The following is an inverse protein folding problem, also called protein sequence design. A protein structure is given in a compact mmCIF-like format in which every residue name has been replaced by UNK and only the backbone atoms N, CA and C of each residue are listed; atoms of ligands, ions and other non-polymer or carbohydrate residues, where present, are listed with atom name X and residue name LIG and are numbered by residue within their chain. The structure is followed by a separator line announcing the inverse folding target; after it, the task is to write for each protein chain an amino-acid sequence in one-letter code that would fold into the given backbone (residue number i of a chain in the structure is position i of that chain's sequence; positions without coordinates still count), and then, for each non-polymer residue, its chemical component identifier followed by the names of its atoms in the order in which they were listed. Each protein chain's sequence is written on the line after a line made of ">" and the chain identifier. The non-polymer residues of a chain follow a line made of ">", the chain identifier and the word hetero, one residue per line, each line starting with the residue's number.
data_IF_208573793064
#
_entry.id   IF_208573793064
#
_cell.length_a   1.000
_cell.length_b   1.000
_cell.length_c   1.000
_cell.angle_alpha   90.00
_cell.angle_beta   90.00
_cell.angle_gamma   90.00
#
_symmetry.space_group_name_H-M   'P 1'
#
loop_
_entity.id
_entity.type
_entity.pdbx_description
1 polymer ?
#
# COMPACT_ATOMS: atom_id res chain seq x y z
N UNK A 1 -0.42 22.49 -26.96
CA UNK A 1 -0.40 22.97 -24.85
C UNK A 1 -1.90 23.10 -24.48
N UNK A 2 -2.92 23.79 -25.15
CA UNK A 2 -4.12 24.51 -24.86
C UNK A 2 -4.63 23.22 -25.02
N UNK A 3 -5.08 22.46 -26.49
CA UNK A 3 -6.04 21.35 -26.59
C UNK A 3 -5.63 20.18 -25.84
N UNK A 4 -3.92 19.69 -25.44
CA UNK A 4 -3.51 18.77 -24.70
C UNK A 4 -4.02 18.71 -23.76
N UNK A 5 -4.00 19.70 -23.14
CA UNK A 5 -4.75 20.26 -21.80
C UNK A 5 -6.34 19.97 -21.68
N UNK A 6 -7.46 20.76 -22.63
CA UNK A 6 -8.41 20.03 -22.66
C UNK A 6 -8.61 18.65 -22.61
N UNK A 7 -8.01 17.79 -23.39
CA UNK A 7 -7.68 16.67 -23.60
C UNK A 7 -7.80 16.00 -22.32
N UNK A 8 -6.60 16.09 -21.50
CA UNK A 8 -6.31 15.75 -20.18
C UNK A 8 -7.36 15.64 -19.03
N UNK A 9 -7.85 16.93 -19.45
CA UNK A 9 -9.44 17.72 -18.15
C UNK A 9 -10.84 16.70 -18.22
N UNK A 10 -10.64 16.03 -19.71
CA UNK A 10 -11.41 15.38 -20.48
C UNK A 10 -11.17 13.79 -19.55
N UNK A 11 -10.07 13.86 -19.82
CA UNK A 11 -9.60 12.45 -19.39
C UNK A 11 -9.83 12.17 -18.07
N UNK A 12 -9.22 13.21 -16.60
CA UNK A 12 -9.49 12.97 -15.64
C UNK A 12 -11.00 13.02 -15.10
N UNK A 13 -11.58 14.14 -16.01
CA UNK A 13 -13.62 13.75 -16.07
C UNK A 13 -13.98 12.26 -16.07
N UNK A 14 -13.37 11.74 -16.90
CA UNK A 14 -13.95 9.82 -17.49
C UNK A 14 -12.87 9.36 -16.14
N UNK A 15 -12.09 9.33 -16.37
CA UNK A 15 -11.69 8.45 -14.86
C UNK A 15 -12.12 8.49 -13.47
N UNK A 16 -12.22 9.94 -12.87
CA UNK A 16 -13.07 10.38 -12.08
C UNK A 16 -14.44 9.95 -11.55
N UNK A 17 -15.07 9.43 -13.14
CA UNK A 17 -16.57 9.06 -13.01
C UNK A 17 -16.22 7.20 -12.92
N UNK A 18 -15.21 6.84 -13.49
CA UNK A 18 -15.12 5.31 -13.59
C UNK A 18 -14.71 5.30 -11.95
N UNK A 19 -13.99 5.51 -11.35
CA UNK A 19 -13.61 5.94 -10.07
C UNK A 19 -15.50 5.68 -9.16
N UNK A 20 -16.17 6.77 -9.51
CA UNK A 20 -16.95 7.05 -8.85
C UNK A 20 -18.28 5.58 -8.73
N UNK A 21 -17.94 5.16 -9.86
CA UNK A 21 -19.16 4.09 -10.31
C UNK A 21 -18.25 2.26 -10.07
N UNK A 22 -17.68 2.60 -9.17
CA UNK A 22 -16.89 1.18 -8.61
C UNK A 22 -16.07 0.54 -9.31
N UNK A 23 -15.92 0.98 -10.77
CA UNK A 23 -14.99 0.54 -11.36
C UNK A 23 -13.67 0.84 -11.78
N UNK A 24 -12.65 1.33 -10.19
CA UNK A 24 -11.92 1.69 -9.85
C UNK A 24 -10.42 0.48 -10.47
N UNK A 25 -9.50 0.40 -11.16
CA UNK A 25 -8.42 -0.52 -11.11
C UNK A 25 -7.20 0.43 -11.01
N UNK A 26 -6.01 -0.06 -10.90
CA UNK A 26 -4.84 0.10 -10.94
C UNK A 26 -4.30 0.79 -12.18
N UNK A 27 -5.52 0.55 -13.50
CA UNK A 27 -4.88 0.79 -14.83
C UNK A 27 -5.42 2.63 -14.83
N UNK A 28 -7.28 2.49 -14.24
CA UNK A 28 -7.41 3.76 -13.90
C UNK A 28 -7.12 4.47 -12.99
N UNK A 29 -6.20 4.09 -11.56
CA UNK A 29 -5.79 5.39 -11.34
C UNK A 29 -4.25 5.79 -12.06
N UNK A 30 -3.76 4.71 -12.55
CA UNK A 30 -2.29 4.59 -12.80
C UNK A 30 -2.77 6.32 -14.28
N UNK A 31 -3.55 6.22 -14.81
CA UNK A 31 -3.62 7.00 -16.00
C UNK A 31 -4.61 8.21 -15.70
N UNK A 32 -5.15 8.10 -14.31
CA UNK A 32 -5.72 9.48 -13.77
C UNK A 32 -4.41 10.05 -13.27
N UNK A 33 -3.48 9.36 -12.84
CA UNK A 33 -2.15 9.68 -12.13
C UNK A 33 -1.35 10.60 -13.28
N UNK A 34 -1.33 10.07 -14.31
CA UNK A 34 -0.84 10.59 -15.77
C UNK A 34 -1.10 11.56 -16.21
N UNK A 35 -2.92 11.51 -16.35
CA UNK A 35 -3.68 13.12 -16.83
C UNK A 35 -2.97 14.55 -15.88
N UNK A 36 -3.28 14.03 -14.58
CA UNK A 36 -2.58 14.98 -13.84
C UNK A 36 -1.05 15.50 -13.79
N UNK A 37 -0.46 14.58 -14.36
CA UNK A 37 0.91 14.84 -14.08
C UNK A 37 1.32 15.91 -15.30
N UNK A 38 0.42 15.45 -16.35
CA UNK A 38 0.48 16.48 -17.65
C UNK A 38 0.15 17.86 -17.61
N UNK A 39 -0.74 17.50 -16.39
CA UNK A 39 -1.93 19.27 -16.46
C UNK A 39 -0.83 19.73 -14.88
N UNK A 40 0.47 19.24 -14.38
CA UNK A 40 1.35 19.68 -13.62
C UNK A 40 0.74 19.90 -11.83
N UNK A 41 -0.59 19.00 -12.11
CA UNK A 41 -1.06 18.73 -10.80
C UNK A 41 -0.47 17.61 -10.20
N UNK A 42 0.85 17.86 -9.84
CA UNK A 42 1.67 17.06 -9.51
C UNK A 42 1.32 16.01 -7.81
N UNK A 43 0.86 17.04 -6.49
CA UNK A 43 0.22 15.86 -5.63
C UNK A 43 -1.10 15.05 -6.58
N UNK A 44 -1.57 15.60 -6.84
CA UNK A 44 -3.08 14.01 -7.46
C UNK A 44 -2.47 13.51 -8.16
N UNK A 45 -1.35 13.43 -9.39
CA UNK A 45 -0.47 12.51 -9.73
C UNK A 45 0.01 11.58 -8.61
N UNK A 46 0.78 12.01 -7.85
CA UNK A 46 1.22 11.35 -6.29
C UNK A 46 0.28 10.58 -6.15
N UNK A 47 -0.77 11.05 -5.74
CA UNK A 47 -1.64 10.00 -4.84
C UNK A 47 -2.49 8.74 -5.99
N UNK A 48 -2.53 9.55 -7.11
CA UNK A 48 -2.79 8.65 -8.36
C UNK A 48 -2.22 7.29 -8.17
N UNK A 49 -0.86 7.59 -8.24
CA UNK A 49 0.34 6.43 -8.37
C UNK A 49 0.02 5.77 -7.36
N UNK A 50 0.16 6.09 -6.23
CA UNK A 50 0.22 5.59 -4.77
C UNK A 50 -1.06 4.76 -4.88
N UNK A 51 -2.29 5.08 -5.16
CA UNK A 51 -3.40 4.32 -5.38
C UNK A 51 -2.96 2.88 -5.83
N UNK A 52 -2.42 2.94 -7.36
CA UNK A 52 -2.55 2.05 -8.43
C UNK A 52 -1.28 1.16 -7.81
N UNK A 53 -0.39 1.31 -7.33
CA UNK A 53 0.26 0.91 -6.58
C UNK A 53 0.38 0.12 -5.77
N UNK A 54 -1.34 0.15 -4.46
CA UNK A 54 -2.06 -0.43 -3.30
C UNK A 54 -2.19 -1.50 -4.46
N UNK A 55 -3.23 -1.57 -5.24
CA UNK A 55 -3.65 -2.41 -6.23
C UNK A 55 -2.75 -3.38 -6.57
N UNK A 56 -1.86 -2.38 -7.16
CA UNK A 56 -0.70 -3.50 -7.96
C UNK A 56 0.70 -3.08 -7.65
N UNK A 57 1.19 -3.59 -6.65
CA UNK A 57 2.40 -3.16 -6.24
C UNK A 57 3.54 -3.13 -6.65
N UNK A 58 3.73 -4.25 -7.48
CA UNK A 58 4.60 -4.70 -8.41
C UNK A 58 4.68 -3.73 -9.53
N UNK A 59 3.77 -2.57 -10.02
CA UNK A 59 3.93 -1.92 -11.68
C UNK A 59 5.17 -1.56 -11.63
N UNK A 60 6.03 -1.88 -12.84
CA UNK A 60 7.09 -0.93 -12.87
C UNK A 60 7.06 0.28 -13.17
N UNK A 61 5.83 -0.10 -13.97
CA UNK A 61 5.50 1.55 -14.82
C UNK A 61 5.11 2.28 -14.26
N UNK A 62 3.94 2.01 -12.99
CA UNK A 62 3.52 2.92 -11.90
C UNK A 62 4.74 3.45 -11.13
N UNK A 63 5.89 2.59 -10.78
CA UNK A 63 6.95 3.05 -9.75
C UNK A 63 7.66 3.83 -10.09
N UNK A 64 7.72 4.17 -11.79
CA UNK A 64 8.51 4.58 -12.17
C UNK A 64 8.27 6.25 -12.51
N UNK A 65 7.42 6.34 -13.02
CA UNK A 65 6.24 7.74 -12.57
C UNK A 65 5.84 8.21 -11.41
N UNK A 66 5.92 7.72 -10.00
CA UNK A 66 5.92 7.86 -9.01
C UNK A 66 6.97 8.77 -8.27
N UNK A 67 8.27 7.90 -8.88
CA UNK A 67 9.28 8.24 -8.72
C UNK A 67 9.74 9.98 -9.31
N UNK A 68 9.28 9.84 -10.21
CA UNK A 68 9.45 10.92 -10.99
C UNK A 68 8.29 12.01 -10.92
N UNK A 69 7.23 11.96 -10.18
CA UNK A 69 6.37 13.07 -9.72
C UNK A 69 6.86 13.12 -8.46
N UNK A 70 7.33 12.56 -7.75
CA UNK A 70 7.89 12.90 -6.08
C UNK A 70 9.11 13.59 -6.46
N UNK A 71 10.27 13.45 -7.37
CA UNK A 71 11.03 13.92 -7.92
C UNK A 71 10.81 15.37 -8.12
N UNK A 72 9.56 15.90 -8.74
CA UNK A 72 9.32 16.95 -8.92
C UNK A 72 8.55 17.49 -7.97
N UNK A 73 7.79 16.98 -6.83
CA UNK A 73 7.39 17.57 -5.88
C UNK A 73 8.78 18.46 -4.71
N UNK A 74 8.11 19.54 -4.32
CA UNK A 74 8.94 20.71 -4.11
C UNK A 74 9.39 19.99 -2.43
N UNK A 75 8.50 19.26 -1.81
CA UNK A 75 9.08 18.93 -0.62
C UNK A 75 9.72 17.62 -0.63
N UNK A 76 10.68 17.31 -0.27
CA UNK A 76 10.93 15.72 -0.37
C UNK A 76 11.11 15.58 1.06
N UNK A 77 9.77 14.58 1.67
CA UNK A 77 9.62 14.39 3.55
C UNK A 77 10.47 13.32 2.58
N UNK A 78 11.32 13.15 3.47
CA UNK A 78 12.07 11.75 3.70
C UNK A 78 11.13 10.74 4.98
N UNK A 79 11.52 10.14 3.96
CA UNK A 79 10.89 8.57 5.11
C UNK A 79 11.69 8.26 6.24
N UNK A 80 11.18 8.63 7.26
CA UNK A 80 11.73 8.41 8.57
C UNK A 80 12.63 7.13 8.58
N UNK A 81 13.76 6.81 8.86
CA UNK A 81 14.56 5.86 8.93
C UNK A 81 14.33 5.19 9.56
N UNK A 82 13.03 3.89 9.45
CA UNK A 82 12.67 2.75 10.35
C UNK A 82 14.16 1.79 10.62
N UNK A 83 14.46 1.55 11.93
CA UNK A 83 15.15 0.30 12.27
C UNK A 83 15.42 -0.58 10.98
N UNK A 84 16.35 -1.04 11.05
CA UNK A 84 16.55 -2.99 9.88
C UNK A 84 15.26 -3.37 9.85
N UNK A 85 15.47 -4.38 10.82
CA UNK A 85 14.22 -5.69 11.37
C UNK A 85 12.81 -4.78 10.66
N UNK A 86 12.44 -3.89 11.02
CA UNK A 86 11.24 -3.00 10.20
C UNK A 86 11.12 -2.73 8.69
N UNK A 87 12.23 -2.51 8.62
CA UNK A 87 12.72 -2.39 6.89
C UNK A 87 12.38 -3.56 6.36
N UNK A 88 13.01 -4.96 6.78
CA UNK A 88 12.49 -6.10 5.91
C UNK A 88 11.08 -6.51 6.09
N UNK A 89 10.45 -6.44 7.49
CA UNK A 89 9.18 -6.81 7.89
C UNK A 89 8.54 -6.12 6.50
N UNK A 90 8.74 -4.63 6.51
CA UNK A 90 7.97 -3.94 5.67
C UNK A 90 8.14 -3.88 4.37
N UNK A 91 9.39 -4.21 3.77
CA UNK A 91 10.09 -4.52 2.22
C UNK A 91 8.94 -6.06 1.99
N UNK A 92 9.04 -7.09 2.48
CA UNK A 92 8.25 -8.40 2.32
C UNK A 92 6.66 -7.61 1.91
N UNK A 93 6.03 -6.83 3.38
CA UNK A 93 4.16 -6.32 3.54
C UNK A 93 4.19 -5.57 2.45
N UNK A 94 5.08 -4.72 1.87
CA UNK A 94 4.77 -3.64 0.21
C UNK A 94 4.71 -3.96 -0.58
N UNK A 95 5.39 -5.15 -0.72
CA UNK A 95 5.58 -5.99 -2.10
C UNK A 95 4.50 -7.10 -2.52
N UNK A 96 3.87 -7.63 -1.74
CA UNK A 96 3.09 -9.03 -1.60
C UNK A 96 1.55 -8.73 -2.01
N UNK A 97 1.12 -9.21 -2.34
CA UNK A 97 -0.10 -9.00 -2.71
C UNK A 97 -1.23 -9.92 -1.63
N UNK A 98 -2.52 -9.32 -1.41
CA UNK A 98 -3.15 -9.77 -0.72
C UNK A 98 -3.61 -11.33 -1.22
N UNK A 99 -3.86 -11.56 -2.63
CA UNK A 99 -3.91 -12.71 -3.09
C UNK A 99 -2.51 -13.89 -2.68
N UNK A 100 -1.41 -13.39 -2.70
CA UNK A 100 -0.47 -13.86 -2.42
C UNK A 100 -0.06 -14.39 -0.93
N UNK A 101 -0.32 -13.41 -0.03
CA UNK A 101 -0.46 -13.15 1.49
C UNK A 101 -1.61 -14.53 1.64
N UNK A 102 -2.45 -14.32 0.90
CA UNK A 102 -3.81 -15.37 1.47
C UNK A 102 -3.20 -16.99 1.12
N UNK A 103 -2.73 -16.69 0.34
CA UNK A 103 -1.99 -18.42 0.12
C UNK A 103 -1.35 -18.93 0.55
N UNK A 104 -0.12 -18.13 0.64
CA UNK A 104 0.85 -18.55 2.10
C UNK A 104 0.25 -19.03 3.20
N UNK A 105 -0.26 -18.21 3.86
CA UNK A 105 -1.04 -18.14 5.48
C UNK A 105 -1.99 -19.51 4.62
N UNK A 106 -2.60 -19.82 3.62
CA UNK A 106 -3.39 -21.56 3.40
C UNK A 106 -2.61 -22.56 3.71
N UNK A 107 -1.41 -22.49 2.59
CA UNK A 107 -0.48 -23.36 2.46
C UNK A 107 0.33 -23.36 3.80
N UNK A 108 0.32 -22.64 4.45
CA UNK A 108 1.06 -23.04 6.10
C UNK A 108 0.34 -23.38 6.77
N UNK A 109 -1.78 -22.88 7.29
CA UNK A 109 -2.03 -23.97 7.50
C UNK A 109 -2.22 -25.32 7.17
N UNK A 110 -2.64 -25.81 6.03
CA UNK A 110 -2.36 -26.91 5.77
C UNK A 110 -1.04 -27.67 6.51
N UNK A 111 0.10 -26.99 6.17
CA UNK A 111 0.90 -27.53 6.78
C UNK A 111 1.44 -27.99 7.90
N UNK A 112 0.92 -27.23 9.30
CA UNK A 112 0.72 -27.12 11.00
C UNK A 112 -0.91 -28.20 10.84
N UNK A 113 -1.65 -28.76 9.88
CA UNK A 113 -2.90 -29.54 9.81
C UNK A 113 -2.00 -30.89 9.90
N UNK A 114 -1.17 -31.17 8.69
CA UNK A 114 -0.29 -32.34 8.27
C UNK A 114 0.30 -32.83 9.39
N UNK A 115 1.53 -31.83 9.99
CA UNK A 115 1.84 -32.34 11.06
C UNK A 115 1.34 -32.69 12.25
N UNK A 116 0.19 -32.19 12.71
CA UNK A 116 -0.99 -32.60 13.40
C UNK A 116 -1.31 -33.65 13.41
N UNK A 117 -1.89 -34.13 12.09
CA UNK A 117 -1.92 -35.87 11.82
C UNK A 117 -0.54 -36.22 12.07
N UNK A 118 0.02 -36.19 11.53
CA UNK A 118 1.53 -37.01 11.04
C UNK A 118 1.80 -37.42 12.71
N UNK A 119 1.59 -36.26 14.11
CA UNK A 119 2.03 -36.35 15.01
C UNK A 119 1.47 -37.73 16.30
N UNK A 120 -0.09 -37.99 15.20
CA UNK A 120 -1.08 -39.30 15.70
C UNK A 120 -0.27 -40.54 15.68
N UNK A 121 0.65 -40.65 14.39
CA UNK A 121 0.89 -42.35 14.16
C UNK A 121 2.47 -42.35 14.21
N UNK A 122 3.09 -41.17 14.95
CA UNK A 122 4.34 -40.94 15.45
C UNK A 122 4.50 -40.87 17.31
N UNK A 123 3.93 -41.84 17.86
CA UNK A 123 4.36 -41.90 19.08
C UNK A 123 5.82 -41.19 20.14
N UNK A 124 6.51 -42.12 19.19
CA UNK A 124 8.26 -41.88 19.67
C UNK A 124 8.08 -40.27 19.39
N UNK A 125 8.13 -39.70 18.79
CA UNK A 125 8.43 -38.23 17.88
C UNK A 125 7.33 -37.36 18.21
N UNK A 126 5.98 -37.79 19.29
CA UNK A 126 5.14 -36.93 19.02
C UNK A 126 5.19 -35.46 19.76
N UNK A 127 6.02 -35.14 20.58
CA UNK A 127 6.22 -34.03 21.40
C UNK A 127 7.23 -32.99 20.57
N UNK A 128 8.01 -33.53 19.92
CA UNK A 128 9.00 -32.47 19.11
C UNK A 128 8.19 -32.13 17.70
N UNK A 129 6.75 -32.83 17.32
CA UNK A 129 6.40 -33.00 16.57
C UNK A 129 5.36 -31.42 16.73
N UNK A 130 4.38 -31.82 18.16
CA UNK A 130 3.61 -30.53 18.57
C UNK A 130 4.44 -29.30 18.52
N UNK A 131 5.63 -29.22 18.99
CA UNK A 131 6.74 -28.08 19.45
C UNK A 131 6.96 -27.31 17.92
N UNK A 132 7.19 -28.07 17.24
CA UNK A 132 7.07 -27.78 15.09
C UNK A 132 5.95 -27.03 15.08
N UNK A 133 4.94 -27.77 15.33
CA UNK A 133 3.24 -26.88 14.72
C UNK A 133 3.14 -25.71 15.54
N UNK A 134 3.25 -25.72 16.75
CA UNK A 134 3.41 -24.56 17.92
C UNK A 134 4.36 -23.62 17.29
N UNK A 135 5.55 -23.33 16.79
CA UNK A 135 6.19 -22.46 16.30
C UNK A 135 5.80 -22.36 14.81
N UNK A 136 5.30 -22.93 14.11
CA UNK A 136 4.44 -22.85 12.91
C UNK A 136 3.05 -21.78 13.10
N UNK A 137 2.25 -22.32 14.02
CA UNK A 137 1.03 -21.52 14.54
C UNK A 137 1.46 -20.51 14.59
N UNK A 138 2.54 -19.81 15.66
CA UNK A 138 3.20 -18.61 16.05
C UNK A 138 2.88 -17.90 14.68
N UNK A 139 4.37 -18.65 14.09
CA UNK A 139 4.10 -17.83 12.87
C UNK A 139 3.04 -17.46 11.46
N UNK A 140 2.03 -18.42 11.57
CA UNK A 140 0.53 -18.42 11.20
C UNK A 140 -0.06 -17.46 12.19
N UNK A 141 -0.26 -16.89 12.93
CA UNK A 141 -0.48 -15.84 13.95
C UNK A 141 -0.40 -14.34 13.00
N UNK A 142 1.41 -14.40 12.95
CA UNK A 142 1.92 -13.40 12.32
C UNK A 142 1.27 -12.74 11.09
N UNK A 143 1.46 -13.53 10.48
CA UNK A 143 0.98 -13.64 9.04
C UNK A 143 -0.85 -13.18 9.27
N UNK A 144 -1.42 -13.70 9.95
CA UNK A 144 -2.86 -13.47 10.18
C UNK A 144 -2.76 -12.08 10.56
N UNK A 145 -2.48 -11.15 11.09
CA UNK A 145 -2.32 -9.81 11.80
C UNK A 145 -1.94 -9.34 10.27
N UNK A 146 -0.74 -9.63 9.58
CA UNK A 146 -0.18 -9.04 8.44
C UNK A 146 -1.84 -8.87 7.46
N UNK A 147 -2.14 -10.01 7.39
CA UNK A 147 -3.41 -10.16 6.33
C UNK A 147 -4.86 -9.72 6.17
N UNK A 148 -4.70 -9.76 7.79
CA UNK A 148 -6.11 -8.67 8.65
C UNK A 148 -5.83 -7.29 8.48
N UNK A 149 -4.47 -6.75 8.44
CA UNK A 149 -3.81 -4.71 8.74
C UNK A 149 -3.92 -4.71 6.87
N UNK A 150 -3.71 -5.34 5.95
CA UNK A 150 -3.23 -5.49 4.88
C UNK A 150 -5.19 -5.30 4.09
N UNK A 151 -5.98 -6.12 4.59
CA UNK A 151 -7.37 -6.16 3.79
C UNK A 151 -7.60 -4.44 4.59
N UNK A 152 -7.61 -4.52 6.21
CA UNK A 152 -8.10 -3.27 6.55
C UNK A 152 -7.24 -2.02 5.55
N UNK A 153 -6.04 -2.00 5.17
CA UNK A 153 -5.15 -0.92 4.79
C UNK A 153 -6.28 -0.61 3.12
N UNK A 154 -6.26 -2.04 2.51
CA UNK A 154 -6.79 -2.02 1.11
C UNK A 154 -8.18 -1.07 1.13
N UNK A 155 -8.95 -1.75 2.06
CA UNK A 155 -10.66 -1.79 1.62
C UNK A 155 -11.24 -0.37 2.59
N UNK A 156 -10.12 0.08 3.64
CA UNK A 156 -11.30 1.05 4.56
C UNK A 156 -10.10 2.32 4.60
N UNK A 157 -8.46 2.01 4.18
CA UNK A 157 -8.16 3.64 4.05
C UNK A 157 -8.36 4.70 2.96
N UNK A 158 -9.12 5.62 3.39
CA UNK A 158 -9.46 6.72 2.09
C UNK A 158 -8.62 7.62 2.52
N UNK A 159 -7.03 7.45 1.87
CA UNK A 159 -5.54 8.38 1.67
C UNK A 159 -6.02 9.47 1.09
N UNK A 160 -6.31 10.59 1.45
CA UNK A 160 -6.17 11.97 1.38
C UNK A 160 -4.82 12.43 1.17
N UNK A 161 -4.58 12.89 0.08
CA UNK A 161 -3.07 14.01 -0.20
C UNK A 161 -3.72 15.18 0.03
N UNK A 162 -2.92 16.15 0.84
CA UNK A 162 -3.21 17.33 1.14
C UNK A 162 -2.73 18.42 -0.34
N UNK A 163 -3.27 18.47 -1.04
CA UNK A 163 -3.37 19.28 -2.46
C UNK A 163 -2.94 21.03 -2.29
N UNK A 164 -2.85 21.52 -1.24
CA UNK A 164 -2.63 22.90 -1.00
C UNK A 164 -1.50 23.33 -0.86
N UNK A 165 -1.06 24.47 -1.66
CA UNK A 165 0.23 24.68 -2.50
C UNK A 165 0.79 25.36 -1.47
N UNK A 166 0.18 25.02 0.22
CA UNK A 166 1.16 25.50 1.39
C UNK A 166 0.12 24.80 2.50
N UNK A 167 0.59 23.92 2.64
CA UNK A 167 0.18 23.01 3.81
C UNK A 167 0.75 23.33 5.69
N UNK A 168 0.00 24.13 6.15
CA UNK A 168 0.90 24.20 7.98
C UNK A 168 1.07 23.15 8.88
N UNK A 169 1.83 22.45 8.74
CA UNK A 169 1.51 21.24 9.54
C UNK A 169 1.57 21.44 11.49
N UNK A 170 0.65 21.65 12.27
CA UNK A 170 0.48 22.29 13.27
C UNK A 170 0.77 21.15 14.58
N UNK A 171 0.53 21.38 15.62
CA UNK A 171 0.90 20.88 16.34
C UNK A 171 -0.31 19.81 17.28
N UNK A 172 -1.24 20.83 16.66
CA UNK A 172 -2.96 20.46 16.74
C UNK A 172 -3.92 21.13 16.24
N UNK A 173 -4.86 20.82 16.19
CA UNK A 173 -6.28 20.85 15.09
C UNK A 173 -6.82 22.46 15.06
N UNK A 174 -5.95 23.37 15.98
CA UNK A 174 -6.34 24.76 16.14
C UNK A 174 -5.41 25.65 15.45
N UNK A 175 -6.21 26.77 14.26
CA UNK A 175 -4.93 27.78 14.16
C UNK A 175 -4.08 28.27 15.36
N UNK A 176 -4.47 28.13 16.44
CA UNK A 176 -3.45 28.64 17.34
C UNK A 176 -2.37 27.74 17.73
N UNK A 177 -2.12 26.27 17.48
CA UNK A 177 -1.62 25.61 17.84
C UNK A 177 -0.10 25.69 17.00
N UNK A 178 1.07 25.91 18.15
CA UNK A 178 2.43 25.53 17.41
C UNK A 178 2.43 24.97 16.05
N UNK A 179 3.04 25.98 14.98
CA UNK A 179 3.75 25.47 13.86
C UNK A 179 5.14 24.62 13.45
N UNK A 180 4.72 23.57 13.08
CA UNK A 180 5.69 22.56 13.02
C UNK A 180 6.72 22.71 12.13
N UNK A 181 5.98 22.42 10.59
CA UNK A 181 6.81 22.94 9.50
C UNK A 181 5.52 23.14 8.44
N UNK A 182 5.78 23.98 7.71
CA UNK A 182 5.33 24.18 6.15
C UNK A 182 5.03 23.41 5.21
N UNK A 183 4.28 22.79 4.59
CA UNK A 183 4.67 22.38 2.88
C UNK A 183 4.19 23.13 2.12
N UNK A 184 5.37 23.02 1.12
CA UNK A 184 4.74 23.69 -0.17
C UNK A 184 4.72 22.71 -1.53
#
# INVERSE_FOLDING_TARGET
>A
SSYENEDYEKAVSLYERLISIDEASPEVFYNLGNSYFKLKKIGKAILNYERALRLCPRDKDTQINLRLAKAMAVDKINASERGFVLNMLLFFYGRMNIDELTLFSSLLYLAIIFILIFSIFFAAKRRLLLYTAGAFGALFFILFIFLFVKIKDENFTKTGVIVTEKADARSGPKEDYLLQFTLH
#
